data_IF_149670908697
#
_entry.id   IF_149670908697
#
_cell.length_a   1.000
_cell.length_b   1.000
_cell.length_c   1.000
_cell.angle_alpha   90.00
_cell.angle_beta   90.00
_cell.angle_gamma   90.00
#
_symmetry.space_group_name_H-M   'P 1'
#
loop_
_entity.id
_entity.type
_entity.pdbx_description
1 polymer ?
#
# COMPACT_ATOMS: atom_id res chain seq x y z
N UNK A 1 8.37 6.12 -19.94
CA UNK A 1 8.29 6.64 -19.00
C UNK A 1 6.41 6.12 -17.91
N UNK A 2 6.36 5.09 -17.23
CA UNK A 2 5.80 5.09 -16.26
C UNK A 2 6.35 5.34 -15.02
N UNK A 3 5.21 5.87 -14.01
CA UNK A 3 5.19 6.15 -12.58
C UNK A 3 3.89 5.34 -11.98
N UNK A 4 4.82 4.05 -11.15
CA UNK A 4 4.21 3.09 -10.52
C UNK A 4 4.23 3.23 -9.41
N UNK A 5 3.14 3.15 -8.92
CA UNK A 5 2.90 3.06 -7.07
C UNK A 5 2.43 2.33 -6.23
N UNK A 6 3.30 1.19 -6.13
CA UNK A 6 3.50 -0.26 -5.13
C UNK A 6 2.63 0.24 -4.09
N UNK A 7 1.30 -0.50 -4.61
CA UNK A 7 0.61 -0.82 -3.02
C UNK A 7 0.18 -2.35 -2.28
N UNK A 8 0.61 -2.42 -1.46
CA UNK A 8 0.26 -3.42 -0.34
C UNK A 8 -1.14 -4.22 -0.31
N UNK A 9 -1.76 -3.16 -0.22
CA UNK A 9 -3.34 -3.10 -0.29
C UNK A 9 -4.12 -2.83 -1.32
N UNK A 10 -5.34 -2.63 -1.54
CA UNK A 10 -6.13 -2.10 -2.15
C UNK A 10 -6.82 -0.66 -1.03
N UNK A 11 -6.04 0.31 -0.94
CA UNK A 11 -5.92 1.62 -0.45
C UNK A 11 -4.82 2.41 -0.67
N UNK A 12 -3.59 1.82 -0.24
CA UNK A 12 -2.43 2.02 -0.09
C UNK A 12 -1.91 2.97 -0.62
N UNK A 13 -1.74 3.13 -1.06
CA UNK A 13 -1.28 4.46 -2.45
C UNK A 13 -2.01 5.64 -2.61
N UNK A 14 -2.84 5.24 -2.23
CA UNK A 14 -3.89 6.84 -2.84
C UNK A 14 -4.45 7.40 -1.27
N UNK A 15 -4.26 6.47 0.13
CA UNK A 15 -4.54 7.20 0.94
C UNK A 15 -2.87 7.77 1.30
N UNK A 16 -1.78 7.42 0.78
CA UNK A 16 -0.66 7.98 1.42
C UNK A 16 0.14 8.72 0.20
N UNK A 17 -0.07 8.87 -1.35
CA UNK A 17 0.42 9.65 -2.09
C UNK A 17 -0.93 10.31 -2.54
N UNK A 18 -2.24 10.11 -3.18
CA UNK A 18 -3.13 10.55 -4.14
C UNK A 18 -3.28 11.82 -4.28
N UNK A 19 -2.93 12.82 -3.47
CA UNK A 19 -2.60 14.49 -4.07
C UNK A 19 -1.69 14.30 -5.04
N UNK A 20 -0.19 14.12 -5.10
CA UNK A 20 0.98 13.76 -5.75
C UNK A 20 0.53 13.24 -7.04
N UNK A 21 -0.16 11.45 -6.85
CA UNK A 21 -0.44 10.88 -7.81
C UNK A 21 -1.13 11.75 -8.86
N UNK A 22 -2.40 12.21 -8.65
CA UNK A 22 -3.10 13.74 -9.05
C UNK A 22 -2.65 14.31 -10.08
N UNK A 23 -1.82 15.06 -9.09
CA UNK A 23 -0.57 16.13 -10.06
C UNK A 23 0.30 15.71 -10.94
N UNK A 24 0.94 14.73 -10.88
CA UNK A 24 1.91 13.82 -11.97
C UNK A 24 0.84 13.26 -13.14
N UNK A 25 -0.51 13.25 -12.71
CA UNK A 25 -1.23 12.06 -14.01
C UNK A 25 -1.92 13.81 -14.84
N UNK A 26 -2.58 15.13 -13.98
CA UNK A 26 -2.22 15.99 -14.81
C UNK A 26 -1.66 17.24 -15.65
N UNK A 27 -0.01 16.57 -14.72
CA UNK A 27 1.10 17.10 -15.67
C UNK A 27 1.91 16.13 -17.09
N UNK A 28 0.58 15.40 -16.91
CA UNK A 28 0.49 14.24 -18.54
C UNK A 28 1.48 13.09 -18.00
N UNK A 29 1.55 12.79 -16.86
CA UNK A 29 2.22 11.55 -16.64
C UNK A 29 1.73 9.83 -16.26
N UNK A 30 2.02 9.13 -17.50
CA UNK A 30 1.39 7.75 -17.45
C UNK A 30 1.76 7.41 -15.81
N UNK A 31 0.53 7.05 -14.69
CA UNK A 31 0.56 6.90 -13.30
C UNK A 31 -0.06 5.52 -13.17
N UNK A 32 0.45 4.64 -12.83
CA UNK A 32 -0.75 2.96 -12.11
C UNK A 32 -0.48 3.01 -10.51
N UNK A 33 -0.99 2.46 -10.32
CA UNK A 33 -1.25 2.22 -9.24
C UNK A 33 -1.27 0.39 -8.95
N UNK A 34 -0.26 -0.09 -8.75
CA UNK A 34 -0.40 -1.89 -9.09
C UNK A 34 -0.37 -2.37 -7.09
N UNK A 35 -1.31 -2.63 -7.24
CA UNK A 35 -1.66 -3.72 -5.70
C UNK A 35 -1.41 -4.63 -6.32
N UNK A 36 -0.78 -4.89 -4.95
CA UNK A 36 0.10 -6.22 -5.32
C UNK A 36 -0.81 -7.44 -4.37
N UNK A 37 -1.43 -7.20 -3.17
CA UNK A 37 -2.08 -8.17 -2.00
C UNK A 37 -3.78 -8.01 -2.17
N UNK A 38 -3.98 -8.81 -3.03
CA UNK A 38 -5.81 -7.88 -3.34
C UNK A 38 -6.21 -9.08 -4.23
N UNK A 39 -5.81 -10.67 -4.26
CA UNK A 39 -6.05 -11.66 -4.73
C UNK A 39 -7.28 -12.28 -4.25
N UNK A 40 -7.66 -12.78 -5.09
CA UNK A 40 -8.91 -14.16 -4.51
C UNK A 40 -8.54 -15.10 -3.87
N UNK A 41 -8.64 -15.34 -2.43
CA UNK A 41 -8.66 -16.54 -1.58
C UNK A 41 -9.01 -17.91 -2.02
N UNK A 42 -8.03 -18.75 -2.03
CA UNK A 42 -8.72 -20.18 -2.24
C UNK A 42 -10.22 -20.26 -1.37
N UNK A 43 -10.86 -21.16 -2.05
CA UNK A 43 -12.12 -22.06 -1.52
C UNK A 43 -12.23 -22.08 -0.09
N UNK A 44 -12.70 -22.36 0.34
CA UNK A 44 -12.47 -22.49 1.81
C UNK A 44 -12.94 -21.24 3.32
N UNK A 45 -13.22 -22.12 4.27
CA UNK A 45 -13.82 -21.68 5.51
C UNK A 45 -12.63 -20.13 5.89
N UNK A 46 -13.44 -19.33 6.25
CA UNK A 46 -13.04 -17.65 6.44
C UNK A 46 -11.73 -18.39 7.69
N UNK A 47 -10.72 -18.26 7.82
CA UNK A 47 -9.81 -17.83 9.20
C UNK A 47 -10.54 -16.77 10.44
N UNK A 48 -10.48 -17.47 11.23
CA UNK A 48 -11.20 -16.31 12.38
C UNK A 48 -11.21 -15.00 12.39
N UNK A 49 -9.88 -14.41 12.23
CA UNK A 49 -9.28 -13.31 11.89
C UNK A 49 -10.10 -12.70 10.47
N UNK A 50 -10.10 -13.70 9.85
CA UNK A 50 -10.89 -12.66 8.47
C UNK A 50 -12.51 -12.73 8.65
N UNK A 51 -12.61 -13.55 9.12
CA UNK A 51 -14.60 -13.68 9.87
C UNK A 51 -14.66 -12.14 10.26
N UNK A 52 -13.91 -11.72 11.68
CA UNK A 52 -14.19 -10.34 12.21
C UNK A 52 -13.60 -9.51 11.68
N UNK A 53 -13.27 -9.25 10.25
CA UNK A 53 -12.16 -8.18 9.76
C UNK A 53 -13.88 -7.68 8.34
N UNK A 54 -13.99 -9.31 7.85
CA UNK A 54 -15.42 -9.13 7.03
C UNK A 54 -16.48 -8.39 7.89
N UNK A 55 -16.71 -8.40 9.05
CA UNK A 55 -17.71 -8.32 10.26
C UNK A 55 -17.76 -6.74 10.10
N UNK A 56 -16.48 -6.37 10.13
CA UNK A 56 -16.37 -4.89 10.50
C UNK A 56 -16.22 -4.43 8.97
N UNK A 57 -16.33 -5.06 7.82
CA UNK A 57 -16.34 -4.35 7.25
C UNK A 57 -17.31 -4.11 6.32
N UNK A 58 -18.44 -5.32 6.76
CA UNK A 58 -19.83 -5.38 6.31
C UNK A 58 -20.15 -6.38 4.90
N UNK A 59 -19.15 -7.40 4.97
CA UNK A 59 -19.45 -8.04 4.28
C UNK A 59 -19.32 -9.76 4.67
N UNK A 60 -20.31 -10.51 3.63
CA UNK A 60 -20.31 -11.31 4.14
C UNK A 60 -19.28 -12.98 3.43
N UNK A 61 -18.66 -12.61 2.49
CA UNK A 61 -17.99 -13.39 2.03
C UNK A 61 -16.19 -12.96 1.44
N UNK A 62 -15.08 -13.70 1.72
CA UNK A 62 -13.82 -13.37 0.74
C UNK A 62 -14.07 -12.74 -0.71
N UNK A 63 -15.30 -13.38 -1.35
CA UNK A 63 -14.68 -13.11 -2.76
C UNK A 63 -15.69 -11.91 -2.66
N UNK A 64 -16.79 -11.51 -2.28
CA UNK A 64 -17.60 -10.14 -1.67
C UNK A 64 -16.58 -9.00 -1.42
N UNK A 65 -15.61 -9.23 -0.76
CA UNK A 65 -14.94 -8.18 -0.55
C UNK A 65 -13.55 -8.15 -0.89
N UNK A 66 -13.51 -9.20 -1.75
CA UNK A 66 -11.57 -8.76 -2.66
C UNK A 66 -12.47 -7.60 -3.85
N UNK A 67 -13.65 -7.96 -4.39
CA UNK A 67 -14.60 -7.93 -5.30
C UNK A 67 -14.87 -6.43 -5.15
N UNK A 68 -15.57 -6.29 -4.21
CA UNK A 68 -15.93 -4.91 -3.40
C UNK A 68 -15.18 -3.69 -3.53
N UNK A 69 -13.30 -3.77 -2.33
CA UNK A 69 -12.71 -3.41 -2.73
C UNK A 69 -11.76 -3.07 -3.91
N UNK A 70 -11.45 -4.49 -4.48
CA UNK A 70 -11.10 -4.27 -6.10
C UNK A 70 -11.89 -2.49 -6.53
N UNK A 71 -12.82 -2.96 -6.85
CA UNK A 71 -13.98 -1.83 -7.53
C UNK A 71 -14.16 -0.23 -6.59
N UNK A 72 -13.80 -0.66 -5.35
CA UNK A 72 -13.58 1.06 -4.64
C UNK A 72 -11.78 1.47 -5.03
N UNK A 73 -10.62 0.63 -5.15
CA UNK A 73 -9.40 1.08 -5.82
C UNK A 73 -9.46 1.38 -6.97
N UNK A 74 -10.71 0.69 -8.06
CA UNK A 74 -10.38 1.39 -9.61
C UNK A 74 -11.12 2.64 -9.51
N UNK A 75 -12.29 2.57 -8.83
CA UNK A 75 -12.64 3.80 -8.63
C UNK A 75 -11.71 5.30 -8.20
N UNK A 76 -10.78 4.82 -6.94
CA UNK A 76 -10.07 5.53 -6.07
C UNK A 76 -9.13 6.20 -7.10
N UNK A 77 -8.56 5.39 -7.66
CA UNK A 77 -7.58 5.47 -8.89
C UNK A 77 -8.18 6.57 -9.76
N UNK A 78 -8.72 6.34 -10.62
CA UNK A 78 -9.69 7.17 -11.55
C UNK A 78 -10.17 8.51 -10.85
N UNK A 79 -10.60 8.89 -9.53
CA UNK A 79 -10.53 9.88 -9.42
C UNK A 79 -8.95 10.61 -9.58
N UNK A 80 -7.85 10.07 -8.90
CA UNK A 80 -6.01 10.52 -8.41
C UNK A 80 -6.13 10.48 -10.24
N UNK A 81 -6.53 10.24 -11.22
CA UNK A 81 -6.24 9.86 -12.32
C UNK A 81 -4.99 9.28 -12.77
N UNK A 82 -5.18 7.90 -11.85
CA UNK A 82 -3.89 6.44 -12.51
C UNK A 82 -4.75 4.76 -12.98
N UNK A 83 -4.27 4.79 -13.14
CA UNK A 83 -4.94 3.31 -13.72
C UNK A 83 -4.60 2.24 -12.42
N UNK A 84 -5.63 1.69 -12.04
CA UNK A 84 -5.18 0.81 -11.30
C UNK A 84 -4.99 -0.69 -11.59
N UNK A 85 -3.79 -1.51 -11.25
CA UNK A 85 -3.49 -2.74 -12.01
C UNK A 85 -3.67 -3.86 -10.83
N UNK A 86 -3.86 -4.71 -10.87
CA UNK A 86 -4.76 -5.70 -9.70
C UNK A 86 -3.86 -7.06 -9.97
N UNK A 87 -2.90 -7.55 -8.82
CA UNK A 87 -2.05 -8.79 -8.88
C UNK A 87 -2.89 -9.62 -8.08
N UNK A 88 -2.53 -11.11 -8.31
CA UNK A 88 -3.08 -12.30 -7.54
C UNK A 88 -2.63 -12.32 -6.34
N UNK A 89 -2.40 -11.73 -5.15
CA UNK A 89 -1.69 -12.77 -4.15
C UNK A 89 -2.68 -12.06 -3.06
N UNK A 90 -3.21 -13.26 -2.24
CA UNK A 90 -4.39 -13.03 -1.14
C UNK A 90 -3.67 -12.32 -0.09
N UNK A 91 -4.48 -11.68 0.73
CA UNK A 91 -3.95 -10.90 1.70
C UNK A 91 -3.79 -11.81 3.06
N UNK A 92 -3.25 -11.37 3.52
CA UNK A 92 -2.36 -12.51 4.82
C UNK A 92 -3.72 -12.93 5.79
N UNK A 93 -4.27 -12.41 5.95
CA UNK A 93 -5.51 -12.72 6.54
C UNK A 93 -6.70 -14.23 5.71
N UNK A 94 -6.08 -14.57 4.88
CA UNK A 94 -6.68 -15.63 4.32
C UNK A 94 -5.58 -17.04 4.28
N UNK A 95 -4.13 -16.13 4.56
CA UNK A 95 -3.50 -17.35 4.08
C UNK A 95 -3.19 -18.15 5.24
N UNK A 96 -2.39 -19.46 4.53
CA UNK A 96 -2.80 -20.85 5.17
C UNK A 96 -1.19 -21.85 5.33
N UNK A 97 -0.76 -22.22 6.02
CA UNK A 97 0.24 -23.36 5.91
C UNK A 97 0.22 -24.40 5.19
N UNK A 98 0.44 -25.25 4.70
CA UNK A 98 0.70 -26.71 4.55
C UNK A 98 -0.27 -27.67 5.07
N UNK A 99 -0.66 -27.05 6.26
CA UNK A 99 -1.09 -27.90 7.36
C UNK A 99 -2.87 -27.46 7.58
N UNK A 100 -3.15 -26.16 6.94
CA UNK A 100 -4.09 -25.66 6.88
C UNK A 100 -4.53 -24.90 7.54
N UNK A 101 -3.65 -24.55 8.88
CA UNK A 101 -3.68 -23.63 10.03
C UNK A 101 -3.33 -22.13 9.39
N UNK A 102 -4.18 -21.16 9.65
CA UNK A 102 -3.81 -19.90 9.07
C UNK A 102 -2.15 -19.63 9.86
N UNK A 103 -1.74 -18.96 8.80
CA UNK A 103 -0.76 -17.83 9.30
C UNK A 103 -0.76 -16.97 9.80
N UNK A 104 -0.79 -16.33 10.14
CA UNK A 104 -1.54 -15.31 11.08
C UNK A 104 -2.95 -15.13 11.70
N UNK A 105 -3.10 -16.14 12.73
CA UNK A 105 -4.32 -16.11 13.50
C UNK A 105 -4.59 -14.64 14.59
N UNK A 106 -3.25 -14.61 14.99
CA UNK A 106 -3.67 -13.40 16.28
C UNK A 106 -3.93 -11.66 15.77
N UNK A 107 -2.97 -11.72 14.08
CA UNK A 107 -3.05 -10.13 14.17
C UNK A 107 -1.93 -10.07 12.56
N UNK A 108 -1.78 -9.01 12.51
CA UNK A 108 -1.08 -9.00 11.31
C UNK A 108 0.34 -7.53 11.14
N UNK A 109 0.30 -7.26 12.59
CA UNK A 109 1.68 -6.29 12.74
C UNK A 109 2.50 -7.42 13.54
N UNK A 110 2.81 -8.84 12.50
CA UNK A 110 4.04 -9.49 13.41
C UNK A 110 5.40 -9.71 12.17
N UNK A 111 6.07 -10.08 12.00
CA UNK A 111 7.12 -10.14 11.20
C UNK A 111 6.70 -11.61 10.20
N UNK A 112 7.10 -11.67 9.24
CA UNK A 112 6.64 -12.48 8.15
C UNK A 112 6.48 -13.96 8.20
N UNK A 113 5.95 -14.92 8.61
CA UNK A 113 5.90 -16.19 9.03
C UNK A 113 6.70 -17.28 8.04
N UNK A 114 7.81 -18.07 8.62
CA UNK A 114 8.67 -18.68 7.91
C UNK A 114 8.10 -20.09 6.78
N UNK A 115 7.13 -19.89 6.77
CA UNK A 115 6.43 -20.58 5.73
C UNK A 115 5.94 -19.99 4.54
N UNK A 116 6.46 -18.59 4.35
CA UNK A 116 6.73 -17.61 3.51
C UNK A 116 7.52 -17.10 2.53
N UNK A 117 8.90 -17.55 3.91
CA UNK A 117 10.20 -16.97 3.04
C UNK A 117 10.03 -16.84 1.77
N UNK A 118 9.48 -17.77 0.63
CA UNK A 118 9.87 -17.26 -0.46
C UNK A 118 8.65 -16.12 -1.41
N UNK A 119 7.81 -15.64 -0.92
CA UNK A 119 6.40 -15.18 -0.94
C UNK A 119 7.47 -13.60 -1.78
N UNK A 120 7.97 -13.15 -0.90
CA UNK A 120 8.39 -11.30 -1.71
C UNK A 120 9.69 -11.96 -3.00
N UNK A 121 10.31 -13.50 -2.74
CA UNK A 121 10.95 -13.28 -3.97
C UNK A 121 9.72 -14.04 -5.48
N UNK A 122 8.83 -14.61 -5.24
CA UNK A 122 7.81 -14.78 -6.33
C UNK A 122 7.23 -13.42 -6.72
N UNK A 123 6.60 -12.58 -5.74
CA UNK A 123 6.32 -11.14 -5.91
C UNK A 123 7.16 -10.37 -6.72
N UNK A 124 8.52 -10.11 -6.37
CA UNK A 124 9.41 -9.60 -7.07
C UNK A 124 9.35 -10.14 -8.44
N UNK A 125 9.08 -11.09 -8.58
CA UNK A 125 9.59 -12.09 -10.09
C UNK A 125 8.04 -11.45 -10.77
N UNK A 126 6.73 -11.08 -10.26
CA UNK A 126 5.81 -10.83 -10.72
C UNK A 126 5.78 -9.62 -11.17
N UNK A 127 6.41 -8.68 -10.17
CA UNK A 127 6.88 -7.10 -10.59
C UNK A 127 7.13 -7.27 -11.57
N UNK A 128 8.40 -7.87 -11.88
CA UNK A 128 9.80 -7.85 -12.83
C UNK A 128 9.55 -8.03 -14.53
N UNK A 129 8.44 -8.68 -14.05
CA UNK A 129 7.39 -9.26 -15.43
C UNK A 129 6.57 -8.55 -16.46
N UNK A 130 6.15 -7.39 -15.12
CA UNK A 130 5.39 -6.39 -15.79
C UNK A 130 5.95 -4.70 -16.15
N UNK A 131 7.39 -4.70 -15.87
CA UNK A 131 8.09 -3.87 -15.74
C UNK A 131 8.69 -3.34 -17.16
N UNK A 132 8.69 -2.34 -17.37
CA UNK A 132 9.42 -1.62 -18.56
C UNK A 132 11.04 -0.62 -18.17
N UNK A 133 12.21 -0.70 -18.85
CA UNK A 133 13.15 0.06 -18.47
C UNK A 133 13.05 1.25 -17.71
N UNK A 134 12.13 2.22 -18.03
CA UNK A 134 12.28 3.71 -17.75
C UNK A 134 11.02 3.90 -16.90
N UNK A 135 10.56 2.65 -16.02
CA UNK A 135 9.58 2.96 -15.07
C UNK A 135 10.39 3.57 -14.00
N UNK A 136 9.51 4.70 -13.21
CA UNK A 136 9.66 4.66 -12.00
C UNK A 136 9.04 3.96 -10.90
N UNK A 137 9.92 3.90 -9.89
CA UNK A 137 9.11 3.28 -8.86
C UNK A 137 8.71 3.99 -7.37
N UNK A 138 7.45 4.01 -7.00
CA UNK A 138 7.18 4.50 -5.54
C UNK A 138 6.47 2.94 -4.96
N UNK A 139 7.22 2.86 -3.28
CA UNK A 139 6.98 1.83 -2.17
C UNK A 139 6.65 3.01 -1.21
N UNK A 140 6.18 1.67 -0.42
CA UNK A 140 5.52 2.57 1.10
C UNK A 140 7.06 2.10 2.22
N UNK A 141 6.94 3.26 3.06
CA UNK A 141 8.03 2.85 4.16
C UNK A 141 7.90 2.17 5.20
N UNK A 142 6.54 1.09 5.10
CA UNK A 142 5.96 0.39 5.97
C UNK A 142 6.19 0.47 7.37
N UNK A 143 5.38 1.90 7.60
CA UNK A 143 5.32 2.66 8.50
C UNK A 143 4.17 1.64 9.37
N UNK A 144 4.35 1.30 10.82
CA UNK A 144 3.78 0.29 11.43
C UNK A 144 3.74 -1.24 11.23
N UNK A 145 4.52 -1.81 10.17
CA UNK A 145 4.81 -3.02 10.27
C UNK A 145 4.29 -3.93 10.20
N UNK A 146 3.30 -3.73 9.46
CA UNK A 146 2.09 -4.74 9.01
C UNK A 146 2.74 -5.43 8.16
N UNK A 147 2.69 -7.27 8.10
CA UNK A 147 3.50 -8.01 7.60
C UNK A 147 3.54 -7.79 5.70
N UNK A 148 1.96 -7.99 5.36
CA UNK A 148 2.19 -7.83 4.53
C UNK A 148 2.66 -6.54 3.41
N UNK A 149 2.86 -5.69 4.05
CA UNK A 149 3.39 -4.15 3.57
C UNK A 149 5.07 -4.27 3.57
N UNK A 150 5.63 -5.32 4.63
CA UNK A 150 6.98 -5.20 4.91
C UNK A 150 7.34 -6.26 3.72
N UNK A 151 6.55 -7.47 3.24
CA UNK A 151 6.61 -8.49 2.54
C UNK A 151 6.63 -7.68 1.13
N UNK A 152 5.61 -6.86 0.76
CA UNK A 152 5.71 -6.02 -0.17
C UNK A 152 6.75 -4.93 -0.55
N UNK A 153 7.27 -4.53 0.27
CA UNK A 153 8.16 -3.43 0.09
C UNK A 153 10.01 -4.55 -0.01
N UNK A 154 9.87 -5.62 0.76
CA UNK A 154 11.20 -6.50 0.21
C UNK A 154 10.83 -7.14 -1.05
N UNK A 155 9.87 -7.16 -1.06
CA UNK A 155 9.98 -7.70 -2.87
C UNK A 155 9.83 -6.67 -3.78
N UNK A 156 9.72 -4.94 -3.64
CA UNK A 156 10.18 -4.14 -4.49
C UNK A 156 11.16 -4.14 -4.26
N UNK A 157 12.08 -4.30 -3.16
CA UNK A 157 13.53 -3.72 -3.04
C UNK A 157 14.47 -4.81 -3.74
N UNK A 158 13.85 -5.57 -3.96
CA UNK A 158 14.46 -7.05 -4.91
C UNK A 158 14.48 -6.99 -6.02
N UNK A 159 13.62 -5.84 -6.70
CA UNK A 159 14.10 -5.62 -8.08
C UNK A 159 15.01 -4.93 -8.22
N UNK A 160 15.87 -4.49 -7.38
CA UNK A 160 17.32 -4.26 -7.96
C UNK A 160 17.33 -2.93 -8.55
N UNK A 161 15.92 -2.34 -8.21
CA UNK A 161 16.15 -0.92 -9.33
C UNK A 161 15.94 0.40 -8.42
N UNK A 162 16.14 1.66 -8.54
CA UNK A 162 16.23 2.76 -7.63
C UNK A 162 14.24 3.04 -7.02
N UNK A 163 14.06 2.97 -5.82
CA UNK A 163 13.03 3.15 -5.49
C UNK A 163 12.83 4.86 -4.52
N UNK A 164 11.55 5.11 -4.58
CA UNK A 164 11.16 6.04 -3.97
C UNK A 164 9.89 5.83 -3.12
N UNK A 165 10.29 6.42 -1.44
CA UNK A 165 9.35 5.76 -0.57
C UNK A 165 8.48 6.42 -0.02
N UNK A 166 7.20 6.46 0.03
CA UNK A 166 6.02 7.60 0.97
C UNK A 166 6.07 6.79 2.09
N UNK A 167 5.51 7.79 3.40
CA UNK A 167 5.03 7.36 4.24
C UNK A 167 3.91 7.07 4.38
N UNK A 168 3.42 5.56 4.95
CA UNK A 168 1.94 4.80 4.89
C UNK A 168 1.15 5.58 5.80
N UNK A 169 0.10 5.68 5.46
CA UNK A 169 -1.11 6.86 6.26
C UNK A 169 -2.01 5.74 6.18
N UNK A 170 -2.74 5.47 7.24
CA UNK A 170 -2.85 6.59 8.15
C UNK A 170 -1.35 6.34 9.69
N UNK A 171 -0.79 5.61 9.53
CA UNK A 171 -0.09 4.84 10.53
C UNK A 171 1.13 6.18 10.63
N UNK A 172 1.28 6.66 9.85
CA UNK A 172 2.10 8.16 10.00
C UNK A 172 1.41 9.12 11.26
N UNK A 173 0.41 9.19 10.80
CA UNK A 173 -0.78 10.60 11.18
C UNK A 173 -0.84 9.94 13.06
N UNK A 174 -1.28 8.74 12.75
CA UNK A 174 -1.52 8.51 14.38
C UNK A 174 -0.36 8.34 15.30
N UNK A 175 1.53 8.19 14.83
CA UNK A 175 2.52 7.98 15.15
C UNK A 175 3.28 8.54 14.21
N UNK A 176 3.66 10.08 14.60
CA UNK A 176 4.84 10.28 13.67
C UNK A 176 6.21 10.14 13.85
N UNK A 177 5.94 9.83 15.51
CA UNK A 177 7.47 9.70 16.02
C UNK A 177 8.30 8.60 15.20
N UNK A 178 7.72 7.51 15.08
CA UNK A 178 7.74 6.31 14.37
C UNK A 178 8.76 6.69 13.30
N UNK A 179 8.14 7.21 12.28
CA UNK A 179 9.08 8.02 10.86
C UNK A 179 10.50 8.34 11.39
N UNK A 180 11.10 8.04 12.14
CA UNK A 180 12.52 8.23 12.04
C UNK A 180 13.11 7.33 12.22
N UNK A 181 12.34 5.86 12.93
CA UNK A 181 12.75 4.61 12.45
C UNK A 181 13.43 3.83 11.36
N UNK A 182 12.04 4.57 9.76
CA UNK A 182 12.19 4.14 8.77
C UNK A 182 12.69 5.32 7.72
N UNK A 183 13.26 6.63 7.99
CA UNK A 183 13.81 7.26 7.01
C UNK A 183 15.42 7.77 7.80
N UNK A 184 15.94 6.59 8.42
CA UNK A 184 17.13 7.23 8.67
C UNK A 184 18.44 6.79 7.95
N UNK A 185 19.41 7.46 7.60
CA UNK A 185 20.01 7.37 6.01
C UNK A 185 19.40 7.48 4.93
N UNK A 186 18.20 7.96 4.86
CA UNK A 186 17.20 8.53 3.43
C UNK A 186 17.47 10.12 3.24
N UNK A 187 17.19 10.16 2.24
CA UNK A 187 17.27 11.77 2.26
C UNK A 187 15.58 12.27 1.51
N UNK A 188 15.11 12.95 1.88
CA UNK A 188 13.65 13.47 2.02
C UNK A 188 13.76 14.47 0.47
N UNK A 189 12.67 13.84 -0.45
CA UNK A 189 12.47 15.16 -1.45
C UNK A 189 11.12 15.31 -0.84
N UNK A 190 10.91 16.85 -0.30
CA UNK A 190 8.78 17.03 -0.72
C UNK A 190 8.80 17.85 -1.96
N UNK A 191 7.98 17.13 -1.99
CA UNK A 191 6.66 17.63 -3.17
C UNK A 191 5.84 18.78 -2.77
N UNK A 192 5.52 19.41 -3.58
CA UNK A 192 4.37 20.24 -3.46
C UNK A 192 3.07 19.73 -4.40
N UNK A 193 2.02 19.69 -3.38
CA UNK A 193 0.62 19.11 -3.78
C UNK A 193 -0.04 20.21 -3.78
N UNK A 194 -0.73 20.20 -5.45
CA UNK A 194 -1.85 21.63 -5.76
C UNK A 194 -3.22 21.12 -4.96
N UNK A 195 -4.03 22.62 -4.37
CA UNK A 195 -4.82 22.57 -4.12
C UNK A 195 -6.17 21.42 -5.23
N UNK A 196 -5.61 21.43 -5.85
CA UNK A 196 -6.84 20.26 -6.97
C UNK A 196 -6.05 19.12 -6.39
N UNK A 197 -4.75 18.80 -6.40
CA UNK A 197 -4.33 16.95 -6.01
C UNK A 197 -4.75 17.23 -4.02
N UNK A 198 -4.94 18.04 -3.75
CA UNK A 198 -5.67 18.00 -2.12
C UNK A 198 -6.99 17.72 -2.24
N UNK A 199 -7.56 18.23 -3.06
CA UNK A 199 -8.90 18.00 -3.33
C UNK A 199 -8.95 16.32 -3.73
N UNK A 200 -8.72 16.04 -5.04
CA UNK A 200 -8.70 14.84 -5.17
C UNK A 200 -8.05 13.72 -4.56
N UNK A 201 -7.34 14.30 -3.74
CA UNK A 201 -6.19 13.21 -2.57
C UNK A 201 -7.84 12.76 -1.42
N UNK A 202 -8.37 13.79 -1.19
CA UNK A 202 -9.58 13.48 -0.22
C UNK A 202 -11.08 12.65 -0.57
N UNK A 203 -11.06 13.30 -2.03
CA UNK A 203 -12.18 12.85 -2.69
C UNK A 203 -11.97 10.86 -3.16
N UNK A 204 -10.71 10.44 -3.76
CA UNK A 204 -9.91 9.42 -3.70
C UNK A 204 -9.95 8.66 -2.42
N UNK A 205 -9.58 8.90 -1.11
CA UNK A 205 -9.87 8.54 -0.47
C UNK A 205 -11.04 7.77 0.35
N UNK A 206 -12.19 8.93 0.23
CA UNK A 206 -13.46 8.73 0.46
C UNK A 206 -13.96 7.73 -0.72
N UNK A 207 -13.26 7.11 -1.51
CA UNK A 207 -14.26 6.33 -2.46
C UNK A 207 -13.86 5.07 -1.84
N UNK A 208 -13.09 4.81 -0.89
CA UNK A 208 -12.38 3.32 -0.04
C UNK A 208 -13.81 3.34 1.24
N UNK A 209 -15.15 3.10 0.84
CA UNK A 209 -16.22 2.97 1.71
C UNK A 209 -16.23 2.05 2.73
N UNK A 210 -15.48 0.73 2.25
CA UNK A 210 -15.09 -0.34 3.30
C UNK A 210 -14.35 -0.05 4.25
N UNK A 211 -13.31 0.92 4.11
CA UNK A 211 -12.57 0.93 4.91
C UNK A 211 -12.14 2.07 5.17
N UNK A 212 -12.24 3.28 5.17
CA UNK A 212 -12.68 4.66 5.91
C UNK A 212 -12.85 4.37 7.36
N UNK A 213 -14.31 4.27 7.36
CA UNK A 213 -14.68 4.07 8.82
C UNK A 213 -13.95 2.94 10.07
N UNK A 214 -12.76 2.67 9.08
CA UNK A 214 -11.82 1.44 10.09
C UNK A 214 -10.87 2.62 10.64
N UNK A 215 -10.39 3.09 9.35
CA UNK A 215 -9.37 4.01 9.12
C UNK A 215 -8.88 5.52 9.98
N UNK A 216 -10.64 6.26 9.84
CA UNK A 216 -10.62 7.22 10.60
C UNK A 216 -11.85 7.45 10.96
N UNK A 217 -12.15 8.40 11.93
CA UNK A 217 -13.22 8.20 13.09
C UNK A 217 -14.40 8.98 12.09
N UNK A 218 -13.93 9.38 11.15
CA UNK A 218 -15.26 10.03 9.77
C UNK A 218 -14.73 10.91 8.55
N UNK A 219 -15.60 10.95 7.84
CA UNK A 219 -14.69 11.68 6.88
C UNK A 219 -14.38 12.89 6.65
N UNK A 220 -14.95 13.60 7.38
CA UNK A 220 -14.07 15.20 8.12
C UNK A 220 -13.22 14.49 8.83
N UNK A 221 -12.69 13.96 9.92
CA UNK A 221 -11.81 14.19 10.65
C UNK A 221 -10.57 13.32 9.55
N UNK A 222 -10.84 12.37 8.18
CA UNK A 222 -10.04 12.32 7.54
C UNK A 222 -9.38 13.07 6.44
N UNK A 223 -10.49 14.26 6.05
CA UNK A 223 -10.13 15.54 5.72
C UNK A 223 -9.14 16.48 6.19
N UNK A 224 -9.87 16.48 7.25
CA UNK A 224 -9.09 17.60 8.08
C UNK A 224 -6.84 17.23 8.11
N UNK A 225 -6.99 15.52 8.62
CA UNK A 225 -6.07 15.00 8.80
C UNK A 225 -5.17 15.04 7.25
N UNK A 226 -5.96 14.95 5.79
CA UNK A 226 -4.66 14.66 4.81
C UNK A 226 -4.49 16.66 4.28
N UNK A 227 -5.43 17.43 4.86
CA UNK A 227 -5.61 18.46 4.30
C UNK A 227 -4.13 19.41 5.31
N UNK A 228 -3.90 18.66 6.71
CA UNK A 228 -3.25 19.60 7.61
C UNK A 228 -1.74 18.89 7.12
N UNK A 229 -1.78 17.41 6.35
CA UNK A 229 -0.36 16.81 6.36
C UNK A 229 -0.03 17.69 4.86
N UNK A 230 -1.00 17.77 4.33
CA UNK A 230 -0.44 18.43 2.57
C UNK A 230 0.13 19.69 3.15
N UNK A 231 -0.02 20.40 3.79
CA UNK A 231 0.22 21.72 3.72
C UNK A 231 1.90 22.03 4.14
N UNK A 232 2.93 20.81 4.43
CA UNK A 232 4.22 21.10 4.43
C UNK A 232 4.56 19.59 3.35
N UNK A 233 3.56 19.66 2.57
CA UNK A 233 4.44 18.80 1.02
C UNK A 233 4.24 17.48 1.54
N UNK A 234 4.07 16.97 0.60
CA UNK A 234 4.47 15.00 0.58
C UNK A 234 5.36 14.73 0.49
N UNK A 235 6.80 14.22 1.82
CA UNK A 235 7.47 13.81 1.48
C UNK A 235 8.26 12.40 0.96
N UNK A 236 8.90 12.02 0.02
CA UNK A 236 9.52 11.17 -0.54
C UNK A 236 10.79 10.69 -0.09
N UNK A 237 11.51 9.79 -0.05
CA UNK A 237 12.82 9.10 0.49
C UNK A 237 12.98 8.19 -0.74
N UNK A 238 14.49 8.67 -0.76
CA UNK A 238 15.47 7.67 -1.49
C UNK A 238 17.13 7.35 -0.43
N UNK A 239 16.74 6.11 -0.69
CA UNK A 239 18.29 5.38 0.01
C UNK A 239 19.18 4.78 -0.52
N UNK A 240 20.38 5.40 -0.23
CA UNK A 240 21.79 4.62 -1.27
C UNK A 240 22.17 2.99 -1.37
N UNK A 241 22.17 2.25 -2.33
CA UNK A 241 22.35 1.18 -2.16
C UNK A 241 23.15 0.45 -1.16
N UNK A 242 24.29 0.88 -0.44
CA UNK A 242 24.78 0.38 0.80
C UNK A 242 24.18 0.28 1.55
N UNK A 243 23.02 1.70 1.63
CA UNK A 243 22.02 1.11 2.93
C UNK A 243 21.07 -0.01 3.05
N UNK A 244 20.30 -0.73 1.68
CA UNK A 244 19.93 -1.69 1.49
C UNK A 244 20.28 -2.68 2.12
N UNK A 245 21.56 -2.83 1.34
CA UNK A 245 22.20 -4.26 1.38
C UNK A 245 22.30 -4.47 3.12
N UNK A 246 22.54 -3.46 4.12
CA UNK A 246 22.58 -3.97 5.60
C UNK A 246 21.36 -3.96 6.35
N UNK A 247 20.28 -3.60 5.93
CA UNK A 247 18.79 -4.15 6.07
C UNK A 247 18.55 -5.65 5.18
N UNK A 248 19.19 -5.98 4.40
CA UNK A 248 18.96 -7.50 4.35
C UNK A 248 19.37 -8.36 4.71
N UNK A 249 20.41 -8.18 5.63
CA UNK A 249 21.17 -9.00 6.36
C UNK A 249 20.94 -9.29 8.13
N UNK A 250 20.20 -9.68 8.61
CA UNK A 250 19.48 -10.52 9.72
C UNK A 250 21.01 -9.96 10.46
#
# INVERSE_FOLDING_TARGET
>A
MRLIYISPHLDDAVLSAGGLIFDQARAGQRVEIWTVVCGFPPEGDLTPLAQALHCQWGFASAEETVRVRRAEDGRAAAIVGAQAVHFDVPDCIYRRGADGEPLYPMGVFVEPHPAEADLAARITSMLAARLEPDDVLFCPLTIGDHVDHVTVRKAAEGLGRPLRYFADIPYLLNAPEALTRFVNGGWPEVQEVSSGGVAAWVEGIAAYQSQVPMLFDSLDMMREKIENYAQNGLKLWRFGYEFLESRSNP
#
